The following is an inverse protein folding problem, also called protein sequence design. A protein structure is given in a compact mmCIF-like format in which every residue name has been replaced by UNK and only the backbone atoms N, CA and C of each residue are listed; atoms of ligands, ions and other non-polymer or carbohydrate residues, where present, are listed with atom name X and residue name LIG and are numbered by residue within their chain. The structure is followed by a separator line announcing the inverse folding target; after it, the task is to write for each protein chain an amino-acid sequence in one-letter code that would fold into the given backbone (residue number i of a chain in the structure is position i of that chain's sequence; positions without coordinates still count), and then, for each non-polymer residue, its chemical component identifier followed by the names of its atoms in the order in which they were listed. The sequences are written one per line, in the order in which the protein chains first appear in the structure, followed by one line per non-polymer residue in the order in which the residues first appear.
data_IF_480004927974
#
_entry.id   IF_480004927974
#
_cell.length_a   1.000
_cell.length_b   1.000
_cell.length_c   1.000
_cell.angle_alpha   90.00
_cell.angle_beta   90.00
_cell.angle_gamma   90.00
#
_symmetry.space_group_name_H-M   'P 1'
#
loop_
_entity.id
_entity.type
_entity.pdbx_description
1 polymer ?
#
# COMPACT_ATOMS: atom_id res chain seq x y z
N UNK A 1 12.96 -27.88 -5.20
CA UNK A 1 13.59 -28.40 -3.15
C UNK A 1 13.58 -27.06 -2.66
N UNK A 2 12.68 -25.90 -1.98
CA UNK A 2 12.60 -24.68 -1.61
C UNK A 2 13.64 -25.22 -0.16
N UNK A 3 14.31 -24.10 -0.38
CA UNK A 3 15.31 -23.98 1.27
C UNK A 3 14.44 -23.51 2.65
N UNK A 4 14.70 -24.60 3.46
CA UNK A 4 14.13 -25.20 4.70
C UNK A 4 13.63 -23.43 5.58
N UNK A 5 14.87 -22.46 5.03
CA UNK A 5 15.03 -21.25 6.04
C UNK A 5 14.09 -20.30 4.79
N UNK A 6 14.11 -20.43 3.42
CA UNK A 6 13.27 -19.38 2.78
C UNK A 6 11.87 -19.78 3.14
N UNK A 7 11.15 -21.13 3.38
CA UNK A 7 10.13 -21.24 3.38
C UNK A 7 9.73 -20.67 5.44
N UNK A 8 10.51 -20.82 6.44
CA UNK A 8 10.37 -20.52 7.60
C UNK A 8 10.05 -18.60 7.57
N UNK A 9 11.14 -18.29 6.49
CA UNK A 9 10.76 -16.59 6.40
C UNK A 9 9.44 -15.92 5.74
N UNK A 10 9.58 -16.83 4.85
CA UNK A 10 7.95 -16.59 3.91
C UNK A 10 6.77 -16.65 5.28
N UNK A 11 6.85 -18.07 5.52
CA UNK A 11 6.16 -18.04 7.08
C UNK A 11 5.71 -16.95 8.07
N UNK A 12 7.47 -16.68 8.34
CA UNK A 12 7.30 -15.45 9.43
C UNK A 12 6.31 -14.08 9.01
N UNK A 13 7.00 -14.09 7.56
CA UNK A 13 6.24 -12.53 7.15
C UNK A 13 4.80 -12.96 6.75
N UNK A 14 4.12 -14.04 6.78
CA UNK A 14 2.87 -14.40 6.85
C UNK A 14 2.09 -14.02 7.38
N UNK A 15 2.61 -14.52 9.24
CA UNK A 15 2.30 -14.44 10.78
C UNK A 15 2.90 -13.10 11.20
N UNK A 16 2.89 -12.41 10.32
CA UNK A 16 3.01 -11.06 10.72
C UNK A 16 1.48 -10.56 10.35
N UNK A 17 0.86 -10.87 9.45
CA UNK A 17 -0.41 -10.22 9.16
C UNK A 17 -1.28 -10.99 9.48
N UNK A 18 -1.14 -12.34 9.13
CA UNK A 18 -2.84 -13.36 9.62
C UNK A 18 -2.46 -14.05 10.80
N UNK A 19 -2.97 -13.84 11.93
CA UNK A 19 -2.76 -14.32 13.15
C UNK A 19 -3.61 -16.43 12.56
N UNK A 20 -2.39 -16.76 12.53
CA UNK A 20 -2.38 -18.17 12.41
C UNK A 20 -1.36 -18.78 13.08
N UNK A 21 -2.08 -19.58 14.47
CA UNK A 21 -3.22 -20.86 13.60
C UNK A 21 -4.37 -20.25 14.05
N UNK A 22 -4.89 -19.31 14.52
CA UNK A 22 -6.12 -19.05 15.44
C UNK A 22 -7.48 -18.49 14.98
N UNK A 23 -6.91 -18.65 13.37
CA UNK A 23 -8.04 -18.16 12.25
C UNK A 23 -7.90 -18.62 11.47
N UNK A 24 -6.52 -19.01 11.04
CA UNK A 24 -6.49 -19.82 9.46
C UNK A 24 -5.92 -21.31 8.95
N UNK A 25 -6.60 -22.14 8.57
CA UNK A 25 -5.80 -23.26 8.30
C UNK A 25 -4.78 -22.82 7.51
N UNK A 26 -3.80 -23.56 7.50
CA UNK A 26 -2.53 -22.44 6.51
C UNK A 26 -1.71 -23.98 5.54
N UNK A 27 -1.66 -23.96 4.42
CA UNK A 27 -0.97 -25.14 3.19
C UNK A 27 -0.18 -23.97 2.65
N UNK A 28 1.15 -24.71 1.75
CA UNK A 28 1.95 -24.02 1.24
C UNK A 28 1.61 -24.72 0.10
N UNK A 29 2.09 -23.79 -1.05
CA UNK A 29 1.78 -24.22 -2.32
C UNK A 29 2.70 -23.70 -3.27
N UNK A 30 2.98 -23.94 -4.40
CA UNK A 30 3.72 -23.93 -5.33
C UNK A 30 3.30 -22.08 -6.08
N UNK A 31 1.51 -21.94 -6.13
CA UNK A 31 1.29 -20.91 -6.90
C UNK A 31 0.24 -20.59 -6.81
N UNK A 32 -0.04 -19.65 -5.67
CA UNK A 32 0.33 -18.67 -4.55
C UNK A 32 1.43 -19.37 -3.51
N UNK A 33 2.73 -18.99 -2.80
CA UNK A 33 3.13 -19.61 -1.85
C UNK A 33 2.09 -20.07 -0.63
N UNK A 34 1.00 -19.69 -0.53
CA UNK A 34 0.22 -20.10 0.79
C UNK A 34 -1.34 -20.30 0.39
N UNK A 35 -1.78 -21.50 0.57
CA UNK A 35 -3.36 -21.26 0.36
C UNK A 35 -3.78 -20.84 2.01
N UNK A 36 -4.94 -19.84 2.59
CA UNK A 36 -5.30 -19.84 3.60
C UNK A 36 -6.99 -19.97 3.77
N UNK A 37 -7.49 -21.24 4.64
CA UNK A 37 -8.34 -21.17 4.75
C UNK A 37 -9.43 -20.97 5.83
N UNK A 38 -10.69 -20.05 5.93
CA UNK A 38 -11.58 -20.08 7.37
C UNK A 38 -13.05 -20.41 6.58
N UNK A 39 -13.89 -20.97 7.47
CA UNK A 39 -14.86 -21.38 7.19
C UNK A 39 -15.68 -21.72 5.92
N UNK A 40 -14.61 -22.60 5.39
CA UNK A 40 -14.71 -23.32 3.87
C UNK A 40 -14.34 -22.07 2.70
N UNK A 41 -14.50 -21.23 2.93
CA UNK A 41 -13.43 -20.13 2.03
C UNK A 41 -11.88 -20.36 1.96
N UNK A 42 -11.33 -20.15 1.02
CA UNK A 42 -9.79 -20.21 0.89
C UNK A 42 -8.97 -19.40 -0.65
N UNK A 43 -8.43 -18.65 0.32
CA UNK A 43 -7.97 -17.66 -0.57
C UNK A 43 -6.21 -17.78 -0.69
N UNK A 44 -5.69 -17.05 -1.88
CA UNK A 44 -4.32 -17.41 -2.00
C UNK A 44 -3.29 -16.02 -1.28
N UNK A 45 -2.22 -16.23 -0.75
CA UNK A 45 -1.29 -15.27 -0.22
C UNK A 45 0.12 -15.21 -1.24
N UNK A 46 0.22 -14.81 -1.96
CA UNK A 46 2.27 -14.21 -2.59
C UNK A 46 3.10 -14.01 -1.54
N UNK A 47 4.43 -14.12 -1.41
CA UNK A 47 5.16 -13.48 -0.48
C UNK A 47 6.25 -12.95 -1.39
N UNK A 48 6.83 -12.01 -1.24
CA UNK A 48 8.02 -11.32 -2.09
C UNK A 48 8.46 -10.87 -0.59
N UNK A 49 9.74 -10.13 -1.91
CA UNK A 49 10.71 -9.08 -0.67
C UNK A 49 11.03 -8.07 -1.47
N UNK A 50 11.60 -6.59 -0.91
CA UNK A 50 11.83 -6.10 -2.17
C UNK A 50 13.25 -5.03 -1.32
N UNK A 51 13.98 -5.19 -2.21
CA UNK A 51 15.47 -4.77 -1.88
C UNK A 51 15.46 -3.43 -3.00
N UNK A 52 16.18 -2.66 -2.48
CA UNK A 52 17.53 -1.80 -3.81
C UNK A 52 17.71 -2.07 -4.29
N UNK A 53 18.42 -3.03 -4.27
CA UNK A 53 19.20 -3.52 -5.43
C UNK A 53 19.45 -4.92 -4.71
N UNK A 54 20.27 -5.56 -6.03
CA UNK A 54 20.97 -7.46 -5.85
C UNK A 54 22.10 -6.99 -4.74
N UNK A 55 22.64 -5.88 -4.60
CA UNK A 55 23.96 -5.68 -3.45
C UNK A 55 23.40 -5.62 -1.83
N UNK A 56 22.31 -5.42 -1.69
CA UNK A 56 21.35 -5.14 -0.64
C UNK A 56 20.39 -6.76 -0.31
N UNK A 57 19.95 -7.16 -1.41
CA UNK A 57 19.85 -8.28 -0.89
C UNK A 57 20.71 -9.44 -0.56
N UNK A 58 21.62 -9.38 -1.16
CA UNK A 58 23.28 -10.13 -0.80
C UNK A 58 23.42 -10.51 0.37
N UNK A 59 23.12 -8.60 0.95
CA UNK A 59 23.89 -8.66 2.36
C UNK A 59 22.94 -8.98 3.52
N UNK A 60 21.53 -9.36 3.20
CA UNK A 60 20.60 -9.44 3.89
C UNK A 60 20.57 -10.87 3.97
N UNK A 61 20.79 -11.77 2.60
CA UNK A 61 20.15 -12.99 1.92
C UNK A 61 21.46 -14.47 1.88
N UNK A 62 22.59 -13.57 1.57
CA UNK A 62 23.75 -14.41 1.49
C UNK A 62 24.36 -14.82 2.96
N UNK A 63 24.67 -15.93 3.54
CA UNK A 63 24.92 -16.10 5.10
C UNK A 63 26.57 -15.88 5.09
N UNK A 64 26.68 -15.26 6.44
CA UNK A 64 28.00 -14.81 6.81
C UNK A 64 28.65 -13.69 5.70
N UNK A 65 27.79 -12.98 4.31
CA UNK A 65 28.42 -12.23 3.41
C UNK A 65 28.73 -10.86 4.39
N UNK A 66 28.08 -10.20 5.04
CA UNK A 66 28.56 -9.11 5.81
C UNK A 66 29.66 -9.67 6.87
N UNK A 67 29.57 -10.49 7.26
CA UNK A 67 31.31 -11.12 8.51
C UNK A 67 32.17 -10.98 7.46
N UNK A 68 31.90 -11.63 5.86
CA UNK A 68 33.39 -12.10 4.79
C UNK A 68 33.56 -10.52 4.48
N UNK A 69 32.64 -9.36 4.41
CA UNK A 69 32.75 -7.94 3.88
C UNK A 69 33.58 -7.02 5.48
N UNK A 70 33.02 -7.94 6.52
CA UNK A 70 33.88 -6.93 7.83
C UNK A 70 35.40 -7.34 7.87
N UNK A 71 36.25 -9.04 7.72
CA UNK A 71 36.86 -9.91 7.52
C UNK A 71 37.73 -9.73 6.31
N UNK A 72 37.75 -8.64 5.73
CA UNK A 72 38.49 -7.70 4.39
C UNK A 72 38.15 -8.86 3.65
N UNK A 73 37.34 -9.73 2.94
CA UNK A 73 37.24 -10.78 1.84
C UNK A 73 36.70 -9.70 0.59
N UNK A 74 36.91 -9.98 -0.55
CA UNK A 74 36.34 -9.56 -1.72
C UNK A 74 35.05 -8.93 -2.05
N UNK A 75 34.71 -8.60 -2.35
CA UNK A 75 32.96 -8.67 -2.85
C UNK A 75 32.73 -9.43 -4.20
N UNK A 76 31.87 -10.40 -3.85
CA UNK A 76 31.61 -11.48 -4.56
C UNK A 76 30.91 -11.17 -5.62
N UNK A 77 30.44 -9.71 -6.33
CA UNK A 77 29.61 -9.60 -7.56
C UNK A 77 29.95 -8.07 -7.86
N UNK A 78 30.44 -7.49 -8.76
CA UNK A 78 30.95 -6.39 -9.50
C UNK A 78 30.17 -5.31 -9.13
N UNK A 79 29.05 -5.22 -8.70
CA UNK A 79 28.05 -4.46 -8.51
C UNK A 79 28.14 -4.16 -7.08
N UNK A 80 28.61 -5.15 -5.86
CA UNK A 80 29.07 -5.15 -4.86
C UNK A 80 30.30 -4.26 -4.60
N UNK A 81 31.21 -4.30 -5.46
CA UNK A 81 31.90 -2.89 -5.80
C UNK A 81 32.26 -1.84 -5.06
N UNK A 82 30.31 -1.42 -6.04
CA UNK A 82 30.81 0.27 -6.00
C UNK A 82 29.62 0.44 -5.06
N UNK A 83 28.65 -0.61 -4.89
CA UNK A 83 27.45 -0.06 -3.56
C UNK A 83 27.93 -0.63 -2.43
N UNK A 84 28.89 -1.05 -1.85
CA UNK A 84 28.81 -1.53 -0.82
C UNK A 84 30.46 -1.02 -0.20
N UNK A 85 30.20 -0.08 0.80
CA UNK A 85 31.81 0.73 1.52
C UNK A 85 31.62 0.43 3.11
N UNK A 86 33.01 -0.92 3.52
CA UNK A 86 33.11 -1.21 4.62
C UNK A 86 33.87 0.15 5.16
N UNK A 87 33.58 0.71 5.74
CA UNK A 87 34.67 1.52 6.21
C UNK A 87 34.87 1.34 8.30
N UNK A 88 35.65 2.23 8.69
CA UNK A 88 35.65 1.95 10.17
C UNK A 88 35.03 3.37 10.99
N UNK A 89 34.09 3.02 11.83
CA UNK A 89 33.51 4.17 12.81
C UNK A 89 33.68 4.65 14.05
N UNK A 90 33.68 5.60 14.98
CA UNK A 90 33.78 5.45 16.48
C UNK A 90 32.23 6.56 16.57
N UNK A 91 32.13 5.42 17.83
CA UNK A 91 30.37 5.56 18.38
C UNK A 91 31.13 6.57 19.80
N UNK A 92 30.02 8.09 19.66
CA UNK A 92 30.15 8.63 20.33
C UNK A 92 28.89 9.07 20.96
N UNK A 93 29.17 9.20 22.83
CA UNK A 93 28.20 9.21 23.62
C UNK A 93 27.29 11.11 23.37
N UNK A 94 26.23 11.65 23.67
CA UNK A 94 25.77 12.95 23.54
C UNK A 94 26.52 14.05 23.81
N UNK A 95 27.90 13.83 24.83
CA UNK A 95 28.53 14.70 25.26
C UNK A 95 29.92 14.63 24.95
N UNK A 96 30.60 13.59 23.62
CA UNK A 96 31.51 13.15 22.77
C UNK A 96 32.98 12.62 23.06
N UNK A 97 32.01 12.12 24.19
CA UNK A 97 33.09 11.22 24.58
C UNK A 97 33.05 9.84 23.98
N UNK A 98 34.14 8.86 23.86
CA UNK A 98 34.06 7.38 22.59
C UNK A 98 33.22 6.60 23.69
N UNK A 99 32.66 6.04 23.22
CA UNK A 99 32.11 5.19 23.81
C UNK A 99 32.36 3.47 22.98
N UNK A 100 32.79 3.58 21.94
CA UNK A 100 33.17 2.54 21.13
C UNK A 100 34.06 3.24 20.25
N UNK A 101 35.36 2.36 19.35
CA UNK A 101 36.10 3.09 18.62
C UNK A 101 36.45 1.95 17.74
N UNK A 102 37.22 2.10 16.51
CA UNK A 102 37.46 1.38 15.27
C UNK A 102 36.07 -0.16 15.30
N UNK A 103 35.19 0.51 14.93
CA UNK A 103 33.74 -0.01 14.91
C UNK A 103 33.61 -0.57 13.49
N UNK A 104 33.99 -1.70 12.69
CA UNK A 104 33.52 -1.56 11.08
C UNK A 104 32.01 -1.78 10.86
N UNK A 105 31.81 -0.88 9.78
CA UNK A 105 30.26 -0.74 9.51
C UNK A 105 30.11 -0.74 7.92
N UNK A 106 29.50 -0.99 7.30
CA UNK A 106 29.02 -1.04 5.99
C UNK A 106 27.75 0.32 5.83
N UNK A 107 28.85 1.08 5.31
CA UNK A 107 27.85 2.16 4.57
C UNK A 107 26.92 1.81 2.85
N UNK A 108 25.81 2.69 2.86
CA UNK A 108 25.47 2.33 1.74
C UNK A 108 24.63 3.25 1.41
N UNK A 109 24.37 3.45 0.24
CA UNK A 109 23.58 5.35 0.12
C UNK A 109 22.32 4.70 -0.11
N UNK A 110 21.02 5.39 0.81
CA UNK A 110 19.85 5.36 1.08
C UNK A 110 19.41 5.83 -0.35
N UNK A 111 18.18 5.15 -0.65
CA UNK A 111 17.13 5.42 -1.78
C UNK A 111 16.47 7.00 -1.27
N UNK A 112 15.73 7.69 -2.37
CA UNK A 112 14.61 8.80 -2.10
C UNK A 112 13.53 7.86 -1.67
N UNK A 113 12.44 8.48 -1.46
CA UNK A 113 10.96 8.11 -1.29
C UNK A 113 10.43 7.08 -2.60
N UNK A 114 10.62 8.73 -3.58
CA UNK A 114 10.55 8.08 -4.94
C UNK A 114 11.32 6.68 -5.66
N UNK A 115 12.50 6.75 -4.92
CA UNK A 115 13.10 5.41 -5.49
C UNK A 115 12.34 4.07 -4.99
N UNK A 116 12.05 4.30 -4.18
CA UNK A 116 11.41 3.15 -3.24
C UNK A 116 9.92 3.32 -4.03
N UNK A 117 9.35 3.88 -4.26
CA UNK A 117 8.20 3.44 -5.08
C UNK A 117 7.92 3.03 -6.36
N UNK A 118 8.80 3.44 -7.11
CA UNK A 118 9.53 3.28 -8.65
C UNK A 118 9.66 1.49 -8.05
N UNK A 119 10.55 0.95 -6.94
CA UNK A 119 11.67 -0.13 -7.04
C UNK A 119 10.27 -1.04 -6.77
N UNK A 120 9.12 -0.61 -5.90
CA UNK A 120 8.07 -1.51 -5.80
C UNK A 120 7.13 -1.39 -6.39
N UNK A 121 7.17 -0.12 -7.01
CA UNK A 121 6.05 -0.66 -9.17
C UNK A 121 6.62 -1.56 -9.56
N UNK A 122 8.28 -1.56 -9.97
CA UNK A 122 8.82 -2.50 -11.20
C UNK A 122 8.28 -3.73 -10.18
N UNK A 123 8.24 -3.79 -8.93
CA UNK A 123 8.27 -5.43 -8.43
C UNK A 123 7.00 -5.71 -8.36
N UNK A 124 5.54 -5.22 -8.01
CA UNK A 124 4.50 -5.39 -8.25
C UNK A 124 4.12 -6.09 -10.08
N UNK A 125 4.66 -4.78 -10.71
CA UNK A 125 4.79 -5.38 -12.53
C UNK A 125 5.43 -6.49 -12.55
N UNK A 126 6.08 -7.27 -11.93
CA UNK A 126 6.84 -8.45 -12.56
C UNK A 126 5.62 -9.53 -11.36
N UNK A 127 5.12 -9.37 -10.65
CA UNK A 127 4.51 -10.15 -9.85
C UNK A 127 3.11 -10.79 -10.84
N UNK A 128 2.66 -9.62 -11.30
CA UNK A 128 1.12 -9.24 -12.11
C UNK A 128 1.96 -9.97 -13.25
N UNK A 129 2.85 -10.06 -14.26
CA UNK A 129 3.27 -10.91 -14.72
C UNK A 129 2.97 -12.54 -14.73
N UNK A 130 4.04 -12.51 -13.47
CA UNK A 130 3.91 -13.89 -13.06
C UNK A 130 2.37 -14.68 -12.57
N UNK A 131 1.62 -14.26 -12.60
CA UNK A 131 0.75 -14.84 -11.78
C UNK A 131 -0.36 -15.35 -12.67
N UNK A 132 -0.12 -15.47 -14.21
CA UNK A 132 -1.13 -16.29 -15.17
C UNK A 132 -1.23 -17.75 -15.10
N UNK A 133 -0.37 -18.33 -13.82
CA UNK A 133 -0.09 -19.65 -13.40
C UNK A 133 -0.90 -19.76 -12.04
N UNK A 134 -1.33 -19.08 -11.67
CA UNK A 134 -2.20 -19.54 -10.34
C UNK A 134 -3.55 -20.06 -9.96
N UNK A 135 -3.66 -20.80 -9.45
CA UNK A 135 -4.78 -21.59 -9.16
C UNK A 135 -6.39 -20.38 -9.29
N UNK A 136 -7.31 -20.33 -10.50
CA UNK A 136 -8.27 -19.56 -10.11
C UNK A 136 -9.51 -19.80 -9.58
N UNK A 137 -9.43 -21.05 -8.54
CA UNK A 137 -10.51 -21.84 -7.86
C UNK A 137 -10.51 -20.99 -6.81
N UNK A 138 -9.05 -20.20 -6.23
CA UNK A 138 -8.69 -19.01 -4.64
C UNK A 138 -10.36 -17.77 -4.78
N UNK A 139 -10.58 -17.88 -3.90
CA UNK A 139 -11.83 -16.88 -3.99
C UNK A 139 -10.80 -15.61 -4.46
N UNK A 140 -9.68 -15.38 -4.15
CA UNK A 140 -8.81 -14.14 -4.55
C UNK A 140 -7.45 -14.73 -4.06
N UNK A 141 -6.18 -13.82 -4.22
CA UNK A 141 -4.63 -13.66 -4.14
C UNK A 141 -4.41 -12.61 -3.15
N UNK A 142 -4.04 -12.33 -2.34
CA UNK A 142 -2.90 -11.34 -2.08
C UNK A 142 -1.82 -11.32 -2.06
N UNK A 143 -0.83 -10.21 -2.23
CA UNK A 143 0.42 -10.03 -2.60
C UNK A 143 1.21 -9.70 -0.97
N UNK A 144 1.84 -10.06 -0.25
CA UNK A 144 2.96 -9.66 0.37
C UNK A 144 4.16 -9.42 0.33
N UNK A 145 4.70 -7.73 0.28
CA UNK A 145 6.18 -7.22 0.14
C UNK A 145 6.61 -7.32 1.49
N UNK A 146 7.70 -7.97 1.89
CA UNK A 146 8.42 -7.74 2.72
C UNK A 146 9.55 -6.38 2.49
N UNK A 147 9.48 -5.63 2.88
CA UNK A 147 10.37 -4.22 2.46
C UNK A 147 11.52 -4.34 3.37
N UNK A 148 12.53 -4.21 2.57
CA UNK A 148 14.25 -4.16 2.81
C UNK A 148 14.57 -3.02 2.30
N UNK A 149 14.02 -2.23 2.02
CA UNK A 149 14.25 -1.33 1.16
C UNK A 149 14.65 0.34 2.33
N UNK A 150 15.80 0.49 2.32
CA UNK A 150 16.18 1.35 3.72
C UNK A 150 15.91 2.79 2.84
N UNK A 151 14.83 3.55 3.26
CA UNK A 151 14.54 5.01 2.65
C UNK A 151 15.36 5.70 4.34
N UNK A 152 15.64 6.88 4.14
CA UNK A 152 15.98 8.45 4.48
C UNK A 152 14.50 8.75 5.34
N UNK A 153 13.24 8.54 4.85
CA UNK A 153 12.06 8.36 5.63
C UNK A 153 11.51 6.76 5.49
N UNK A 154 11.03 6.29 6.96
CA UNK A 154 10.52 4.91 7.30
C UNK A 154 8.80 4.73 6.55
N UNK A 155 8.49 4.13 6.03
CA UNK A 155 7.35 4.29 5.43
C UNK A 155 6.17 3.59 6.81
N UNK A 156 7.18 3.72 7.95
CA UNK A 156 5.90 2.96 9.17
C UNK A 156 5.69 3.90 10.32
N UNK A 157 6.59 5.32 9.86
CA UNK A 157 6.38 6.28 11.02
C UNK A 157 5.63 7.76 10.31
N UNK A 158 5.43 8.21 9.35
CA UNK A 158 5.19 9.31 9.04
C UNK A 158 5.80 9.40 7.54
N UNK A 159 4.66 9.50 6.50
CA UNK A 159 5.20 9.71 5.20
C UNK A 159 4.21 10.15 4.56
N UNK A 160 4.18 11.06 3.55
CA UNK A 160 3.53 11.78 2.70
C UNK A 160 3.02 10.68 1.80
N UNK A 161 1.63 10.12 1.51
CA UNK A 161 0.95 9.38 0.43
C UNK A 161 1.46 10.29 -0.86
N UNK A 162 1.20 11.32 -1.19
CA UNK A 162 1.42 11.60 -2.41
C UNK A 162 2.61 11.77 -3.16
N UNK A 163 3.77 11.76 -2.38
CA UNK A 163 5.19 11.66 -2.76
C UNK A 163 5.19 10.21 -3.14
N UNK A 164 4.90 9.31 -2.09
CA UNK A 164 4.26 7.90 -2.36
C UNK A 164 4.21 7.41 -3.10
N UNK A 165 3.01 7.76 -3.25
CA UNK A 165 2.10 7.30 -4.83
C UNK A 165 2.17 8.04 -5.86
N UNK A 166 3.74 7.41 -6.43
CA UNK A 166 3.84 7.99 -7.80
C UNK A 166 2.55 7.67 -8.77
N UNK A 167 2.84 8.66 -10.17
CA UNK A 167 2.39 7.68 -11.40
C UNK A 167 2.34 6.45 -11.96
N UNK A 168 3.44 5.71 -11.70
CA UNK A 168 4.27 4.49 -11.79
C UNK A 168 3.54 3.57 -11.11
N UNK A 169 3.39 3.92 -9.43
CA UNK A 169 3.44 2.92 -8.45
C UNK A 169 1.48 3.13 -8.41
N UNK A 170 1.03 3.87 -8.92
CA UNK A 170 -0.58 3.60 -8.70
C UNK A 170 -1.14 3.03 -9.81
N UNK A 171 -0.17 2.99 -11.11
CA UNK A 171 -0.20 2.41 -12.17
C UNK A 171 -0.73 0.73 -12.32
N UNK A 172 0.85 0.25 -11.86
CA UNK A 172 1.30 -0.74 -11.08
C UNK A 172 0.55 -1.24 -10.35
N UNK A 173 -0.11 -1.05 -9.08
CA UNK A 173 -1.43 -1.07 -8.46
C UNK A 173 -3.23 -0.79 -8.88
N UNK A 174 -2.75 -0.14 -9.95
CA UNK A 174 -4.19 -0.09 -10.84
C UNK A 174 -4.00 -1.92 -11.52
N UNK A 175 -3.40 -2.23 -12.34
CA UNK A 175 -3.08 -3.04 -13.06
C UNK A 175 -3.46 -4.30 -12.41
N UNK A 176 -2.64 -4.37 -10.99
CA UNK A 176 -2.57 -5.96 -10.28
C UNK A 176 -3.71 -6.57 -10.81
N UNK A 177 -3.32 -7.99 -10.40
CA UNK A 177 -4.71 -8.87 -10.23
C UNK A 177 -5.13 -9.30 -9.34
N UNK A 178 -3.49 -8.73 -7.99
CA UNK A 178 -3.93 -9.42 -6.19
C UNK A 178 -5.02 -8.52 -5.95
N UNK A 179 -6.23 -9.10 -4.86
CA UNK A 179 -7.58 -8.07 -4.05
C UNK A 179 -6.35 -7.63 -3.25
N UNK A 180 -5.12 -7.27 -2.40
CA UNK A 180 -4.68 -6.62 -1.95
C UNK A 180 -2.82 -6.61 -2.26
N UNK A 181 -2.46 -5.50 -1.86
CA UNK A 181 -0.80 -5.34 -2.00
C UNK A 181 -0.56 -5.12 -0.63
N UNK A 182 0.07 -5.88 0.38
CA UNK A 182 0.48 -5.39 1.44
C UNK A 182 1.83 -5.25 1.53
N UNK A 183 2.26 -4.03 1.89
CA UNK A 183 3.59 -3.72 2.33
C UNK A 183 3.84 -3.97 3.65
N UNK A 184 5.00 -4.52 3.86
CA UNK A 184 5.50 -4.73 5.95
C UNK A 184 6.94 -4.17 5.23
N UNK A 185 6.68 -3.06 6.19
CA UNK A 185 7.86 -1.85 6.54
C UNK A 185 8.41 -2.42 7.88
N UNK A 186 9.59 -2.06 8.05
CA UNK A 186 10.66 -2.26 9.10
C UNK A 186 10.65 -4.11 9.88
N UNK A 187 10.68 -4.64 8.67
CA UNK A 187 10.37 -6.34 9.28
C UNK A 187 11.51 -7.03 10.07
N UNK A 188 12.27 -6.33 10.16
CA UNK A 188 14.28 -6.88 10.76
C UNK A 188 13.90 -5.96 12.22
N UNK A 189 13.08 -5.08 12.64
CA UNK A 189 13.27 -4.28 13.80
C UNK A 189 11.11 -4.58 14.91
N UNK A 190 11.43 -4.16 15.98
CA UNK A 190 10.01 -4.60 16.59
C UNK A 190 9.37 -3.38 16.51
N UNK A 191 9.16 -2.71 15.77
CA UNK A 191 8.20 -1.66 15.05
C UNK A 191 7.65 -2.02 13.69
N UNK A 192 7.48 -3.08 13.61
CA UNK A 192 7.11 -3.74 12.15
C UNK A 192 5.67 -3.49 11.77
N UNK A 193 5.40 -2.27 10.50
CA UNK A 193 4.07 -1.55 10.27
C UNK A 193 3.82 -2.35 8.94
N UNK A 194 2.57 -2.93 8.83
CA UNK A 194 1.82 -3.01 7.40
C UNK A 194 1.03 -1.89 6.69
N UNK A 195 0.87 -2.15 5.26
CA UNK A 195 0.38 -1.07 4.94
C UNK A 195 -0.45 -1.79 3.64
N UNK A 196 -1.73 -1.53 4.10
CA UNK A 196 -2.06 -2.32 2.55
C UNK A 196 -2.35 -0.92 1.55
N UNK A 197 -1.91 -1.12 0.16
CA UNK A 197 -1.43 0.24 -0.50
C UNK A 197 -3.06 0.23 -1.49
N UNK A 198 -3.66 -0.92 -1.70
CA UNK A 198 -4.78 -0.62 -2.72
C UNK A 198 -5.88 0.33 -1.81
N UNK A 199 -6.10 -0.01 -0.26
CA UNK A 199 -6.70 0.43 0.31
C UNK A 199 -6.71 1.69 0.28
N UNK A 200 -5.32 2.31 0.76
CA UNK A 200 -4.53 3.55 0.66
C UNK A 200 -5.02 4.49 -0.20
N UNK A 201 -4.55 3.94 -1.50
CA UNK A 201 -4.78 4.52 -2.85
C UNK A 201 -5.91 4.56 -3.34
N UNK A 202 -6.99 3.89 -2.81
CA UNK A 202 -8.49 4.23 -2.72
C UNK A 202 -9.09 5.47 -2.35
N UNK A 203 -8.39 5.52 -0.64
CA UNK A 203 -9.32 6.22 0.19
C UNK A 203 -8.56 7.56 -0.21
N UNK A 204 -7.23 7.57 -0.60
CA UNK A 204 -6.40 8.82 -0.36
C UNK A 204 -7.58 9.52 -1.94
N UNK A 205 -7.67 8.86 -3.35
CA UNK A 205 -8.27 9.39 -4.42
C UNK A 205 -9.70 9.42 -4.42
N UNK A 206 -10.56 8.87 -3.50
CA UNK A 206 -11.79 9.32 -2.83
C UNK A 206 -11.96 10.66 -2.38
N UNK A 207 -11.20 10.28 -1.26
CA UNK A 207 -10.96 11.58 -0.38
C UNK A 207 -10.66 13.48 -1.30
N UNK A 208 -9.73 13.07 -2.03
CA UNK A 208 -9.63 13.86 -3.16
C UNK A 208 -10.52 14.39 -3.59
N UNK A 209 -11.18 13.69 -4.80
CA UNK A 209 -12.18 13.74 -5.19
C UNK A 209 -13.29 14.26 -4.65
N UNK A 210 -13.72 13.85 -3.02
CA UNK A 210 -15.04 14.56 -2.66
C UNK A 210 -14.77 15.91 -2.77
N UNK A 211 -13.05 15.83 -1.91
CA UNK A 211 -12.76 17.64 -1.74
C UNK A 211 -13.19 18.69 -3.33
N UNK A 212 -12.70 18.12 -3.94
CA UNK A 212 -12.88 18.65 -5.44
C UNK A 212 -14.86 19.22 -5.66
N UNK A 213 -15.38 18.09 -5.38
CA UNK A 213 -16.74 18.14 -5.41
C UNK A 213 -17.33 19.43 -4.53
N UNK A 214 -16.77 18.95 -3.52
CA UNK A 214 -17.06 20.39 -2.48
C UNK A 214 -16.45 21.85 -2.71
N UNK A 215 -15.16 22.03 -3.73
CA UNK A 215 -15.16 23.17 -4.17
C UNK A 215 -16.21 23.93 -5.19
N UNK A 216 -16.72 23.16 -5.78
CA UNK A 216 -18.08 23.52 -6.55
C UNK A 216 -19.05 23.50 -5.78
N UNK A 217 -19.41 24.78 -5.78
CA UNK A 217 -21.38 25.39 -4.98
C UNK A 217 -22.61 24.86 -6.04
N UNK A 218 -21.95 24.80 -7.20
CA UNK A 218 -23.27 24.32 -7.70
C UNK A 218 -23.29 22.77 -8.07
N UNK A 219 -22.07 22.38 -7.66
CA UNK A 219 -22.21 20.62 -7.10
C UNK A 219 -23.18 20.31 -6.01
N UNK A 220 -22.72 20.99 -5.42
CA UNK A 220 -23.14 20.99 -3.69
C UNK A 220 -25.07 21.21 -3.93
N UNK A 221 -24.94 22.13 -4.42
CA UNK A 221 -26.81 22.46 -4.74
C UNK A 221 -27.11 21.59 -5.84
N UNK A 222 -26.72 20.25 -6.58
CA UNK A 222 -27.20 19.58 -7.06
C UNK A 222 -27.17 18.28 -7.07
N UNK A 223 -26.67 17.68 -5.97
CA UNK A 223 -25.39 15.91 -5.80
C UNK A 223 -26.93 15.90 -4.16
N UNK A 224 -27.26 14.92 -4.07
CA UNK A 224 -27.24 13.92 -3.03
C UNK A 224 -26.49 13.47 -1.93
N UNK A 225 -26.27 12.95 -0.93
CA UNK A 225 -25.09 12.46 -0.30
C UNK A 225 -24.81 10.76 -1.22
N UNK A 226 -25.53 10.05 -1.33
CA UNK A 226 -25.64 8.92 -2.27
C UNK A 226 -25.05 8.90 -3.75
N UNK A 227 -24.88 10.14 -4.18
CA UNK A 227 -24.60 10.42 -5.48
C UNK A 227 -22.88 10.51 -5.60
N UNK A 228 -22.01 10.53 -4.56
CA UNK A 228 -21.14 10.65 -4.15
C UNK A 228 -19.81 9.44 -4.69
N UNK A 229 -20.33 8.47 -4.13
CA UNK A 229 -20.23 6.69 -4.68
C UNK A 229 -20.06 6.70 -6.30
N UNK A 230 -21.59 7.37 -6.87
CA UNK A 230 -21.17 6.97 -7.89
C UNK A 230 -20.74 7.96 -8.80
N UNK A 231 -20.98 8.57 -8.58
CA UNK A 231 -19.91 9.98 -9.29
C UNK A 231 -18.44 9.85 -9.21
N UNK A 232 -17.76 9.43 -8.10
CA UNK A 232 -16.60 8.56 -7.95
C UNK A 232 -16.47 7.66 -8.82
N UNK A 233 -17.15 6.58 -9.28
CA UNK A 233 -17.47 5.48 -9.84
C UNK A 233 -17.11 5.91 -11.42
N UNK A 234 -17.82 6.48 -11.84
CA UNK A 234 -17.47 7.30 -13.11
C UNK A 234 -16.50 8.12 -13.67
N UNK A 235 -16.08 8.92 -12.25
CA UNK A 235 -14.71 9.59 -12.41
C UNK A 235 -13.91 8.75 -12.69
N UNK A 236 -13.51 7.60 -11.83
CA UNK A 236 -12.81 6.71 -12.34
C UNK A 236 -13.00 6.07 -13.14
N UNK A 237 -13.98 5.36 -14.09
CA UNK A 237 -13.75 4.73 -15.16
C UNK A 237 -13.42 5.73 -16.30
N UNK A 238 -13.88 6.49 -16.27
CA UNK A 238 -12.85 7.84 -17.02
C UNK A 238 -11.80 7.66 -17.77
N UNK A 239 -10.65 7.55 -16.08
CA UNK A 239 -9.29 7.08 -16.19
C UNK A 239 -8.71 5.78 -16.26
N UNK A 240 -9.79 5.03 -16.91
CA UNK A 240 -9.46 3.75 -17.19
C UNK A 240 -9.30 2.60 -15.44
N UNK A 241 -10.30 3.28 -14.88
CA UNK A 241 -10.13 2.51 -13.45
C UNK A 241 -11.55 1.72 -12.76
N UNK A 242 -11.74 0.81 -13.39
CA UNK A 242 -13.27 0.44 -12.74
C UNK A 242 -13.50 -0.09 -11.14
N UNK A 243 -14.26 0.53 -10.69
CA UNK A 243 -15.12 0.85 -9.58
C UNK A 243 -16.31 0.02 -9.27
N UNK A 244 -16.21 -0.64 -8.40
CA UNK A 244 -17.47 -2.12 -8.33
C UNK A 244 -18.44 -1.26 -6.90
N UNK A 245 -19.64 -0.93 -7.80
CA UNK A 245 -20.73 -0.59 -6.85
C UNK A 245 -21.45 -1.44 -5.93
N UNK A 246 -21.46 -1.25 -4.64
CA UNK A 246 -22.40 -2.43 -3.63
C UNK A 246 -22.95 -1.59 -2.87
N UNK A 247 -24.30 -2.36 -2.56
CA UNK A 247 -24.92 -1.42 -1.38
C UNK A 247 -24.66 -2.48 0.28
N UNK A 248 -24.56 -1.68 1.07
CA UNK A 248 -24.27 -2.28 2.41
C UNK A 248 -25.14 -1.62 3.60
N UNK A 249 -25.80 -1.54 4.52
CA UNK A 249 -26.48 -0.95 5.69
C UNK A 249 -27.44 0.26 4.86
N UNK A 250 -27.96 0.25 3.73
CA UNK A 250 -28.79 1.44 2.98
C UNK A 250 -28.01 2.07 2.27
N UNK A 251 -26.70 2.13 2.67
CA UNK A 251 -25.41 3.35 1.55
C UNK A 251 -25.08 2.68 0.44
N UNK A 252 -25.01 3.16 -0.58
CA UNK A 252 -24.10 3.43 -1.72
C UNK A 252 -22.54 3.44 -1.52
N UNK A 253 -21.34 2.08 -1.56
CA UNK A 253 -20.24 2.25 -1.76
C UNK A 253 -19.33 1.95 -2.87
N UNK A 254 -18.53 2.86 -3.13
CA UNK A 254 -17.42 2.52 -4.06
C UNK A 254 -16.14 1.73 -3.70
N UNK A 255 -16.31 -0.05 -4.43
CA UNK A 255 -15.78 -0.71 -4.16
C UNK A 255 -14.55 -1.22 -4.70
N UNK A 256 -13.32 -1.53 -4.36
CA UNK A 256 -11.81 -1.77 -5.08
C UNK A 256 -11.36 -3.02 -4.28
N UNK A 257 -10.65 -4.18 -4.33
CA UNK A 257 -9.95 -4.93 -3.61
C UNK A 257 -10.71 -5.40 -2.37
N UNK A 258 -9.94 -5.11 -1.36
CA UNK A 258 -10.60 -5.46 -0.01
C UNK A 258 -11.39 -4.34 0.63
N UNK A 259 -11.34 -3.29 0.31
CA UNK A 259 -12.06 -2.01 0.43
C UNK A 259 -13.26 -1.59 -0.18
N UNK A 260 -14.26 -0.65 0.28
CA UNK A 260 -15.01 0.23 0.01
C UNK A 260 -14.94 1.35 0.58
N UNK A 261 -15.57 2.62 -0.21
CA UNK A 261 -15.17 4.03 0.21
C UNK A 261 -17.16 4.58 -0.10
N UNK A 262 -17.02 5.71 1.21
CA UNK A 262 -18.06 6.27 0.47
C UNK A 262 -18.61 7.40 1.66
N UNK A 263 -19.06 8.68 1.18
CA UNK A 263 -19.08 9.57 2.07
C UNK A 263 -20.41 9.96 2.74
N UNK A 264 -20.78 10.46 3.92
CA UNK A 264 -22.16 11.10 4.56
C UNK A 264 -21.37 12.23 5.11
N UNK A 265 -22.67 13.18 5.04
CA UNK A 265 -22.77 14.59 6.29
C UNK A 265 -22.25 13.97 7.51
N UNK A 266 -22.80 12.70 8.23
CA UNK A 266 -23.03 12.91 9.53
C UNK A 266 -21.55 12.01 9.93
N UNK A 267 -21.23 11.06 9.15
CA UNK A 267 -20.32 9.97 9.40
C UNK A 267 -18.66 10.85 8.65
N UNK A 268 -18.45 11.41 7.74
CA UNK A 268 -17.57 11.96 7.01
C UNK A 268 -17.38 10.67 5.54
N UNK A 269 -16.15 10.32 5.91
CA UNK A 269 -15.64 9.55 4.63
C UNK A 269 -15.92 7.87 5.59
N UNK A 270 -16.48 6.95 4.83
CA UNK A 270 -17.04 5.58 5.77
C UNK A 270 -15.99 5.11 4.58
N UNK A 271 -14.94 4.22 5.60
CA UNK A 271 -14.45 3.08 4.63
C UNK A 271 -14.97 1.85 5.32
N UNK A 272 -15.12 0.78 4.31
CA UNK A 272 -15.38 -0.55 4.93
C UNK A 272 -14.20 -1.85 4.45
N UNK A 273 -13.87 -1.81 5.23
CA UNK A 273 -12.65 -3.28 5.20
C UNK A 273 -13.42 -4.39 4.81
N UNK A 274 -13.69 -5.08 3.91
CA UNK A 274 -13.62 -6.69 3.81
C UNK A 274 -13.17 -7.58 4.30
N UNK A 275 -11.62 -7.36 4.68
CA UNK A 275 -10.72 -7.99 4.73
C UNK A 275 -10.77 -9.30 4.01
N UNK A 276 -10.32 -10.28 4.27
CA UNK A 276 -10.14 -11.81 3.22
C UNK A 276 -11.43 -12.59 3.28
N UNK A 277 -12.81 -11.68 3.63
CA UNK A 277 -13.92 -12.14 2.92
C UNK A 277 -15.03 -12.39 1.74
N UNK A 278 -15.12 -13.33 1.72
CA UNK A 278 -15.70 -13.25 0.15
C UNK A 278 -16.80 -12.20 -0.27
N UNK A 279 -16.43 -11.52 -1.18
CA UNK A 279 -17.28 -10.40 -1.65
C UNK A 279 -18.32 -11.01 -2.31
N UNK A 280 -18.93 -12.14 -3.06
CA UNK A 280 -20.00 -12.60 -3.36
C UNK A 280 -21.36 -12.48 -2.47
N UNK A 281 -21.17 -12.60 -1.29
CA UNK A 281 -22.49 -12.29 -0.63
C UNK A 281 -22.70 -10.86 0.05
N UNK A 282 -21.64 -10.10 -0.62
CA UNK A 282 -21.99 -8.62 -0.83
C UNK A 282 -22.77 -7.95 -1.98
N UNK A 283 -23.96 -7.32 -2.26
CA UNK A 283 -25.07 -6.79 -3.30
C UNK A 283 -24.37 -6.12 -4.17
N UNK A 284 -24.01 -6.35 -5.52
CA UNK A 284 -23.45 -5.34 -6.35
C UNK A 284 -24.54 -4.74 -6.55
N UNK A 285 -24.70 -3.26 -7.30
CA UNK A 285 -25.75 -2.43 -7.69
C UNK A 285 -25.36 -1.77 -8.67
N UNK A 286 -26.46 -1.40 -9.71
CA UNK A 286 -26.54 -0.98 -11.25
C UNK A 286 -25.60 0.97 -10.64
N UNK A 287 -24.81 1.63 -11.46
CA UNK A 287 -24.56 2.79 -11.71
C UNK A 287 -25.89 3.82 -11.90
N UNK A 288 -25.89 4.58 -10.76
CA UNK A 288 -27.15 5.44 -11.12
C UNK A 288 -26.71 6.50 -12.12
N UNK A 289 -27.74 6.93 -13.32
CA UNK A 289 -27.21 8.26 -13.81
C UNK A 289 -27.66 9.52 -12.93
N UNK A 290 -26.69 10.12 -13.43
CA UNK A 290 -26.45 11.34 -12.33
C UNK A 290 -26.49 12.79 -13.26
N UNK A 291 -27.13 13.05 -13.60
CA UNK A 291 -27.09 14.23 -14.54
C UNK A 291 -26.48 15.88 -13.69
N UNK A 292 -25.09 16.09 -14.05
CA UNK A 292 -24.55 17.47 -13.61
C UNK A 292 -24.06 18.16 -15.06
N UNK A 293 -24.73 19.70 -15.41
CA UNK A 293 -24.19 20.44 -16.12
C UNK A 293 -22.57 19.86 -16.82
N UNK A 294 -22.70 20.29 -17.88
CA UNK A 294 -21.51 19.43 -18.10
C UNK A 294 -20.14 20.37 -17.89
N UNK A 295 -20.28 21.31 -17.67
CA UNK A 295 -19.49 22.72 -16.73
C UNK A 295 -19.10 22.20 -15.72
N UNK A 296 -20.12 22.00 -14.58
CA UNK A 296 -20.01 21.21 -13.28
C UNK A 296 -19.35 20.36 -13.73
N UNK A 297 -19.09 18.90 -14.44
CA UNK A 297 -18.44 17.84 -14.49
C UNK A 297 -17.33 18.25 -14.75
N UNK A 298 -17.14 18.76 -16.01
CA UNK A 298 -15.47 19.10 -16.48
C UNK A 298 -14.48 19.98 -15.04
N UNK A 299 -15.09 20.84 -14.84
CA UNK A 299 -14.53 21.54 -13.40
C UNK A 299 -14.02 20.26 -12.17
N UNK A 300 -15.13 19.28 -12.01
CA UNK A 300 -15.02 18.41 -11.08
C UNK A 300 -13.54 17.62 -11.31
N UNK A 301 -13.72 16.87 -12.73
CA UNK A 301 -12.74 16.16 -13.47
C UNK A 301 -11.51 17.18 -13.35
N UNK A 302 -11.19 18.52 -13.78
CA UNK A 302 -10.22 19.21 -14.04
C UNK A 302 -9.42 19.19 -12.51
N UNK A 303 -9.80 19.27 -11.51
CA UNK A 303 -9.71 19.50 -10.33
C UNK A 303 -9.18 18.37 -9.48
N UNK A 304 -9.92 17.36 -9.97
CA UNK A 304 -9.58 15.95 -9.55
C UNK A 304 -8.11 15.34 -10.31
N UNK A 305 -8.37 15.39 -11.62
CA UNK A 305 -6.99 15.67 -12.32
C UNK A 305 -5.63 15.94 -11.81
N UNK A 306 -5.51 17.72 -11.62
CA UNK A 306 -4.69 18.82 -11.34
C UNK A 306 -3.99 18.16 -9.69
N UNK A 307 -4.96 17.34 -8.76
CA UNK A 307 -5.09 17.35 -7.20
C UNK A 307 -4.20 15.78 -7.47
N UNK A 308 -4.56 14.91 -8.75
CA UNK A 308 -4.10 13.63 -8.46
C UNK A 308 -2.41 13.35 -9.46
N UNK A 309 -2.48 14.42 -10.18
CA UNK A 309 -0.90 14.87 -10.86
C UNK A 309 0.14 15.73 -10.10
N UNK A 310 -0.56 15.28 -8.73
CA UNK A 310 0.74 16.38 -7.75
C UNK A 310 1.29 17.41 -8.58
N UNK A 311 0.36 18.22 -9.31
CA UNK A 311 0.34 19.67 -9.39
C UNK A 311 0.84 20.17 -8.23
N UNK A 312 2.52 21.14 -8.27
CA UNK A 312 2.82 21.27 -7.09
C UNK A 312 2.22 22.67 -6.62
N UNK A 313 1.39 22.56 -5.67
CA UNK A 313 1.05 24.14 -4.97
C UNK A 313 -0.49 23.49 -4.42
N UNK A 314 -0.98 22.50 -4.71
CA UNK A 314 -2.40 21.86 -3.75
C UNK A 314 -2.41 20.52 -2.93
N UNK A 315 -1.33 20.79 -2.36
CA UNK A 315 -1.43 20.00 -0.91
C UNK A 315 -2.50 20.78 0.48
N UNK A 316 -3.22 21.23 -0.24
CA UNK A 316 -4.32 21.74 1.05
C UNK A 316 -4.24 21.53 2.11
N UNK A 317 -4.06 22.06 3.51
CA UNK A 317 -4.07 21.80 4.36
C UNK A 317 -5.28 20.43 5.17
N UNK A 318 -6.07 20.65 4.07
CA UNK A 318 -7.05 19.91 3.99
C UNK A 318 -6.42 17.38 3.19
N UNK A 319 -5.53 18.22 2.33
CA UNK A 319 -5.13 16.93 2.18
C UNK A 319 -4.09 16.57 2.10
N UNK A 320 -3.22 17.38 3.42
CA UNK A 320 -2.28 16.74 3.72
C UNK A 320 -2.93 15.79 5.55
N UNK A 321 -4.09 16.65 5.89
CA UNK A 321 -4.82 15.99 7.08
C UNK A 321 -5.43 14.70 6.71
N UNK A 322 -5.99 14.70 5.33
CA UNK A 322 -6.53 13.44 5.49
C UNK A 322 -5.29 12.22 5.24
N UNK A 323 -4.70 12.81 4.71
CA UNK A 323 -2.68 11.91 4.48
C UNK A 323 -2.33 11.60 6.13
N UNK A 324 -2.30 12.41 6.56
CA UNK A 324 -2.13 12.45 8.50
C UNK A 324 -3.41 11.65 9.49
N UNK A 325 -4.34 11.64 9.31
CA UNK A 325 -5.75 10.83 9.39
C UNK A 325 -5.66 9.55 9.24
N UNK A 326 -4.98 9.35 8.29
CA UNK A 326 -5.52 7.82 7.36
C UNK A 326 -4.44 6.87 8.18
N UNK A 327 -3.49 7.25 9.31
CA UNK A 327 -2.33 6.51 9.98
C UNK A 327 -2.71 7.04 11.57
N UNK A 328 -1.89 6.00 12.27
CA UNK A 328 -2.27 4.51 12.31
C UNK A 328 -3.54 4.04 12.10
N UNK A 329 -3.71 2.69 11.67
CA UNK A 329 -4.61 1.97 11.00
C UNK A 329 -4.90 1.26 12.24
N UNK A 330 -5.95 1.31 13.40
CA UNK A 330 -5.88 0.04 13.83
C UNK A 330 -7.05 -0.68 13.41
N UNK A 331 -5.94 -1.93 13.49
CA UNK A 331 -6.94 -2.83 12.59
C UNK A 331 -8.34 -3.76 13.00
N UNK A 332 -8.36 -3.45 14.40
CA UNK A 332 -9.52 -4.00 14.93
C UNK A 332 -10.69 -4.19 13.66
N UNK A 333 -10.94 -4.70 13.72
CA UNK A 333 -12.04 -5.37 12.55
C UNK A 333 -13.34 -4.03 12.73
N UNK A 334 -13.79 -3.39 12.37
CA UNK A 334 -14.92 -2.77 11.65
C UNK A 334 -15.50 -1.83 10.60
N UNK A 335 -15.91 -1.49 10.44
CA UNK A 335 -16.16 -0.23 9.75
C UNK A 335 -15.51 1.39 10.66
N UNK A 336 -14.58 1.69 9.86
CA UNK A 336 -13.70 2.58 10.29
C UNK A 336 -14.22 3.94 9.58
N UNK A 337 -14.98 5.68 10.37
CA UNK A 337 -15.57 6.51 10.01
C UNK A 337 -14.30 7.32 9.92
N UNK A 338 -13.84 8.29 9.39
CA UNK A 338 -13.10 9.37 9.49
C UNK A 338 -13.65 10.76 9.00
N UNK A 339 -13.66 11.54 10.04
CA UNK A 339 -14.33 12.83 9.82
C UNK A 339 -13.30 13.62 9.65
N UNK A 340 -13.09 13.82 8.53
CA UNK A 340 -12.60 15.29 7.81
C UNK A 340 -13.00 16.68 8.26
N UNK A 341 -12.91 16.92 9.31
CA UNK A 341 -13.86 19.07 9.49
C UNK A 341 -13.63 19.77 8.55
N UNK A 342 -14.94 19.86 8.05
CA UNK A 342 -14.53 21.15 7.06
C UNK A 342 -13.72 22.48 7.45
N UNK A 343 -12.77 22.85 6.89
CA UNK A 343 -11.42 23.65 7.08
C UNK A 343 -12.46 24.58 6.84
N UNK A 344 -12.51 25.64 8.09
CA UNK A 344 -13.76 27.04 8.07
C UNK A 344 -13.35 27.70 7.39
N UNK A 345 -14.22 28.94 6.73
CA UNK A 345 -14.19 29.46 5.70
C UNK A 345 -13.50 30.95 6.25
#
# INVERSE_FOLDING_TARGET
MQNSDSLKWERYILDLIYDVPAEFAVEHADSPDFYLTRNGYTFGVEITELFKDGSSARLVKLPDYMQRLWDGEEPIHKDDVKGINVVTIRIEDPDGNVVQDNVKAIFSETGSLRDHADALAEHIERKNKAQKGYDYTLGHINLIVGDHFSSSESIGAEYSTAEFFTPRLRAALQTSPFREVILISNILYDNVAWVPLRQLELMESFMVFVHCVYQSSEALDLLEEEDLAHLFAFEMESRGRTLVLRREREEDFAARGNVSVTYTVDGGTLVHEYADWPLDSVPTIDRRKIELPEHVRQFISDEFTKASDGGAGIETAYIRKVREAVWPFDSVRGVQSFTADRVGR
#
